data_IF_517034115675
#
_entry.id   IF_517034115675
#
_cell.length_a   1.000
_cell.length_b   1.000
_cell.length_c   1.000
_cell.angle_alpha   90.00
_cell.angle_beta   90.00
_cell.angle_gamma   90.00
#
_symmetry.space_group_name_H-M   'P 1'
#
loop_
_entity.id
_entity.type
_entity.pdbx_description
1 polymer ?
#
# COMPACT_ATOMS: atom_id res chain seq x y z
N UNK A 1 8.83 0.52 -6.49
CA UNK A 1 8.61 0.16 -8.04
C UNK A 1 7.16 -0.66 -8.47
N UNK A 2 7.03 -1.49 -7.47
CA UNK A 2 5.88 -2.17 -7.99
C UNK A 2 4.19 -1.46 -7.23
N UNK A 3 4.51 -1.45 -6.62
CA UNK A 3 2.30 -0.51 -5.89
C UNK A 3 2.96 0.48 -6.66
N UNK A 4 3.80 1.10 -7.17
CA UNK A 4 3.68 2.83 -8.14
C UNK A 4 3.37 2.19 -9.33
N UNK A 5 3.82 1.47 -10.26
CA UNK A 5 3.19 0.69 -11.37
C UNK A 5 1.83 0.43 -11.09
N UNK A 6 1.04 0.05 -9.77
CA UNK A 6 -0.56 0.12 -10.14
C UNK A 6 -1.17 1.14 -9.19
N UNK A 7 -0.33 2.72 -9.35
CA UNK A 7 -0.58 3.83 -8.84
C UNK A 7 -1.09 3.97 -7.42
N UNK A 8 -0.43 3.23 -6.24
CA UNK A 8 0.09 3.14 -5.20
C UNK A 8 0.85 4.03 -4.37
N UNK A 9 0.43 4.88 -3.80
CA UNK A 9 1.55 5.19 -3.42
C UNK A 9 1.63 5.04 -1.57
N UNK A 10 2.88 4.26 -1.37
CA UNK A 10 3.08 3.91 0.00
C UNK A 10 3.71 4.88 1.38
N UNK A 11 3.82 4.74 2.27
CA UNK A 11 4.90 5.31 3.08
C UNK A 11 5.23 4.43 4.00
N UNK A 12 6.33 4.49 3.45
CA UNK A 12 7.82 3.55 4.92
C UNK A 12 8.09 4.37 5.92
N UNK A 13 8.09 3.46 7.57
CA UNK A 13 8.52 4.33 8.33
C UNK A 13 10.34 3.68 8.29
N UNK A 14 11.15 4.59 8.63
CA UNK A 14 12.17 4.47 9.31
C UNK A 14 12.26 4.09 11.04
N UNK A 15 11.00 3.26 10.97
CA UNK A 15 11.39 3.25 13.27
C UNK A 15 11.80 1.93 13.50
N UNK A 16 12.22 1.65 14.28
CA UNK A 16 12.99 0.11 15.18
C UNK A 16 11.33 -0.24 15.08
N UNK A 17 10.89 -1.57 14.92
CA UNK A 17 10.13 -1.92 14.68
C UNK A 17 8.55 -2.23 13.96
N UNK A 18 9.43 -1.23 13.28
CA UNK A 18 8.00 -0.94 11.49
C UNK A 18 8.32 -1.05 10.80
N UNK A 19 9.54 -1.68 10.05
CA UNK A 19 10.86 -1.82 8.95
C UNK A 19 10.03 -3.03 8.44
N UNK A 20 9.39 -3.88 8.67
CA UNK A 20 8.30 -4.44 7.76
C UNK A 20 6.85 -4.42 7.64
N UNK A 21 6.67 -3.13 8.11
CA UNK A 21 5.24 -2.45 7.88
C UNK A 21 5.31 -1.32 6.88
N UNK A 22 4.40 -1.08 6.48
CA UNK A 22 4.19 0.23 5.81
C UNK A 22 2.27 0.61 5.66
N UNK A 23 2.50 1.87 5.39
CA UNK A 23 1.11 3.00 5.67
C UNK A 23 0.53 2.57 4.50
N UNK A 24 -0.54 2.76 3.76
CA UNK A 24 -1.57 3.09 2.85
C UNK A 24 -2.33 3.80 2.97
N UNK A 25 -2.88 4.93 3.10
CA UNK A 25 -4.08 5.72 3.03
C UNK A 25 -5.26 5.67 2.16
N UNK A 26 -6.10 5.57 2.74
CA UNK A 26 -7.29 4.80 1.42
C UNK A 26 -8.47 5.88 1.85
N UNK A 27 -8.90 6.39 0.83
CA UNK A 27 -9.92 7.53 0.64
C UNK A 27 -11.68 6.58 0.46
N UNK A 28 -11.75 6.59 -0.94
CA UNK A 28 -13.27 6.22 -0.99
C UNK A 28 -13.19 4.07 -1.40
N UNK A 29 -14.38 3.97 -0.81
CA UNK A 29 -14.46 2.47 -1.13
C UNK A 29 -13.88 1.99 -2.38
N UNK A 30 -14.06 2.65 -3.09
CA UNK A 30 -13.46 1.39 -4.42
C UNK A 30 -11.84 1.65 -4.67
N UNK A 31 -11.07 2.83 -3.73
CA UNK A 31 -9.41 2.59 -3.59
C UNK A 31 -9.54 1.21 -2.99
N UNK A 32 -10.00 0.72 -1.44
CA UNK A 32 -10.02 0.15 -0.61
C UNK A 32 -9.78 -1.34 -1.38
N UNK A 33 -10.66 -1.77 -2.76
CA UNK A 33 -11.13 -2.59 -3.27
C UNK A 33 -9.83 -3.04 -4.42
N UNK A 34 -9.63 -1.68 -5.12
CA UNK A 34 -8.40 -1.60 -5.79
C UNK A 34 -6.80 -2.19 -5.10
N UNK A 35 -6.80 -1.52 -4.41
CA UNK A 35 -5.60 -1.97 -2.80
C UNK A 35 -5.66 -3.34 -3.12
N UNK A 36 -7.15 -3.93 -2.16
CA UNK A 36 -6.68 -5.62 -2.13
C UNK A 36 -6.66 -6.20 -3.03
N UNK A 37 -7.13 -5.87 -4.69
CA UNK A 37 -6.90 -6.32 -5.72
C UNK A 37 -5.62 -6.72 -6.52
N UNK A 38 -4.78 -5.89 -5.62
CA UNK A 38 -3.25 -5.61 -6.45
C UNK A 38 -2.53 -6.18 -5.27
N UNK A 39 -3.02 -6.17 -3.80
CA UNK A 39 -2.22 -6.85 -2.62
C UNK A 39 -2.50 -8.42 -2.75
N UNK A 40 -3.31 -8.92 -3.41
CA UNK A 40 -3.96 -10.53 -3.19
C UNK A 40 -2.63 -11.01 -4.74
N UNK A 41 -2.30 -10.55 -5.99
CA UNK A 41 -1.63 -10.78 -6.76
C UNK A 41 -0.08 -10.37 -6.86
N UNK A 42 0.26 -10.23 -6.05
CA UNK A 42 1.94 -10.00 -5.49
C UNK A 42 2.34 -10.84 -4.23
#
# INVERSE_FOLDING_TARGET
DLAQKHGILIRYFDKPGLRDHIRISVGKPEQTEALLTVLKNI
#
